data_IF_799088858912
#
_entry.id   IF_799088858912
#
_cell.length_a   1.000
_cell.length_b   1.000
_cell.length_c   1.000
_cell.angle_alpha   90.00
_cell.angle_beta   90.00
_cell.angle_gamma   90.00
#
_symmetry.space_group_name_H-M   'P 1'
#
loop_
_entity.id
_entity.type
_entity.pdbx_description
1 polymer ?
#
# COMPACT_ATOMS: atom_id res chain seq x y z
N UNK A 1 -33.45 1.74 -6.73
CA UNK A 1 -32.52 0.09 -6.90
C UNK A 1 -32.02 -0.75 -6.10
N UNK A 2 -32.60 -1.92 -6.01
CA UNK A 2 -32.29 -2.93 -5.04
C UNK A 2 -30.43 -3.32 -4.76
N UNK A 3 -30.10 -2.82 -3.50
CA UNK A 3 -28.72 -3.73 -3.35
C UNK A 3 -28.81 -4.90 -2.29
N UNK A 4 -29.59 -5.56 -2.93
CA UNK A 4 -29.43 -7.05 -1.91
C UNK A 4 -28.29 -7.66 -2.07
N UNK A 5 -27.43 -7.62 -1.17
CA UNK A 5 -26.12 -8.56 -0.70
C UNK A 5 -25.93 -9.66 -1.50
N UNK A 6 -25.75 -9.92 -2.40
CA UNK A 6 -25.39 -10.96 -2.92
C UNK A 6 -24.35 -12.02 -2.47
N UNK A 7 -25.19 -13.05 -1.46
CA UNK A 7 -24.13 -14.01 -1.15
C UNK A 7 -23.48 -14.84 -2.47
N UNK A 8 -22.73 -15.09 -2.42
CA UNK A 8 -22.38 -16.15 -3.41
C UNK A 8 -20.98 -17.13 -2.87
N UNK A 9 -21.86 -18.64 -2.47
CA UNK A 9 -20.84 -19.88 -1.91
C UNK A 9 -20.09 -20.07 -3.52
N UNK A 10 -18.48 -20.39 -2.75
CA UNK A 10 -17.56 -20.74 -4.21
C UNK A 10 -17.56 -22.30 -2.97
N UNK A 11 -17.17 -23.33 -3.57
CA UNK A 11 -16.50 -24.23 -3.32
C UNK A 11 -15.07 -24.00 -3.37
N UNK A 12 -14.56 -24.35 -2.08
CA UNK A 12 -12.87 -23.25 -2.25
C UNK A 12 -12.12 -24.83 -2.07
N UNK A 13 -11.13 -25.86 -2.77
CA UNK A 13 -10.55 -26.77 -2.16
C UNK A 13 -10.20 -26.63 -0.59
N UNK A 14 -9.33 -27.57 -0.58
CA UNK A 14 -8.93 -27.75 1.30
C UNK A 14 -8.37 -26.44 1.34
N UNK A 15 -7.91 -25.85 2.94
CA UNK A 15 -6.68 -24.91 2.86
C UNK A 15 -5.67 -25.67 2.92
N UNK A 16 -4.81 -25.42 2.09
CA UNK A 16 -3.25 -26.07 2.29
C UNK A 16 -3.10 -25.24 3.90
N UNK A 17 -1.80 -25.98 4.46
CA UNK A 17 -1.04 -25.34 5.54
C UNK A 17 0.01 -23.93 4.61
N UNK A 18 -0.02 -23.41 5.82
CA UNK A 18 1.43 -22.25 5.41
C UNK A 18 1.95 -23.01 4.82
N UNK A 19 2.67 -24.02 5.13
CA UNK A 19 4.07 -24.34 4.89
C UNK A 19 3.97 -25.15 3.45
N UNK A 20 2.88 -25.07 2.86
CA UNK A 20 2.83 -25.40 1.43
C UNK A 20 2.55 -24.33 0.42
N UNK A 21 2.75 -23.04 1.07
CA UNK A 21 3.05 -21.67 0.27
C UNK A 21 4.65 -21.89 0.15
N UNK A 22 5.14 -21.05 -0.72
CA UNK A 22 6.36 -20.28 -0.95
C UNK A 22 6.15 -18.64 -0.47
N UNK A 23 5.34 -18.11 -1.02
CA UNK A 23 5.41 -16.79 -0.58
C UNK A 23 4.17 -16.37 -0.34
N UNK A 24 3.94 -15.05 0.52
CA UNK A 24 2.61 -14.29 0.79
C UNK A 24 3.04 -12.75 0.36
N UNK A 25 2.13 -12.30 0.12
CA UNK A 25 2.30 -11.04 -0.52
C UNK A 25 1.21 -9.64 0.13
N UNK A 26 1.16 -8.74 0.69
CA UNK A 26 0.74 -8.05 1.53
C UNK A 26 0.19 -6.44 0.73
N UNK A 27 -0.94 -5.93 0.42
CA UNK A 27 -1.16 -4.42 0.49
C UNK A 27 -0.93 -3.75 1.74
N UNK A 28 -0.22 -2.51 1.94
CA UNK A 28 0.01 -1.85 2.98
C UNK A 28 -1.49 -1.12 3.31
N UNK A 29 -1.75 -0.09 2.90
CA UNK A 29 -2.65 0.56 3.70
C UNK A 29 -4.25 0.00 3.69
N UNK A 30 -5.00 0.18 5.18
CA UNK A 30 -6.46 -0.06 5.19
C UNK A 30 -5.99 -2.22 4.92
N UNK A 31 -4.74 -2.64 5.21
CA UNK A 31 -4.34 -4.23 4.87
C UNK A 31 -3.34 -4.49 6.26
N UNK A 32 -2.11 -4.26 5.73
CA UNK A 32 -0.96 -4.20 7.04
C UNK A 32 -1.31 -3.27 7.75
N UNK A 33 -1.42 -1.74 7.92
CA UNK A 33 -2.10 -0.64 8.72
C UNK A 33 -3.30 -0.48 8.35
N UNK A 34 -4.05 0.06 9.40
CA UNK A 34 -4.96 0.85 9.49
C UNK A 34 -5.76 2.08 8.95
N UNK A 35 -4.68 2.90 8.18
CA UNK A 35 -4.61 4.28 7.77
C UNK A 35 -4.48 4.50 6.28
N UNK A 36 -5.00 5.13 5.88
CA UNK A 36 -4.36 5.51 4.44
C UNK A 36 -3.36 6.47 4.71
N UNK A 37 -2.09 6.45 4.08
CA UNK A 37 -1.28 7.29 4.46
C UNK A 37 -1.39 8.35 3.80
N UNK A 38 -2.06 8.72 2.63
CA UNK A 38 -1.96 9.84 1.57
C UNK A 38 -2.85 10.82 2.51
N UNK A 39 -3.93 10.28 2.95
CA UNK A 39 -4.95 11.31 4.05
C UNK A 39 -4.37 11.56 5.25
N UNK A 40 -3.66 11.08 5.57
CA UNK A 40 -2.72 11.25 6.99
C UNK A 40 -1.86 12.37 6.77
N UNK A 41 -0.91 12.04 5.42
CA UNK A 41 -0.04 13.32 5.21
C UNK A 41 -1.03 14.42 4.58
N UNK A 42 -2.31 14.51 3.83
CA UNK A 42 -2.80 15.24 3.27
C UNK A 42 -3.69 16.29 4.99
N UNK A 43 -3.80 15.61 5.57
CA UNK A 43 -3.94 16.23 7.03
C UNK A 43 -3.33 17.50 7.59
N UNK A 44 -1.80 17.05 7.05
CA UNK A 44 -1.06 17.99 8.31
C UNK A 44 -0.90 19.22 7.07
N UNK A 45 -1.77 19.43 5.84
CA UNK A 45 -2.02 20.37 5.48
C UNK A 45 -3.67 20.97 5.62
N UNK A 46 -4.28 20.09 6.27
CA UNK A 46 -5.55 20.68 6.29
C UNK A 46 -6.41 20.29 5.41
N UNK A 47 -5.93 19.57 4.10
CA UNK A 47 -6.40 19.14 3.02
C UNK A 47 -6.96 17.14 3.06
N UNK A 48 -7.24 16.68 4.09
CA UNK A 48 -7.60 15.57 4.58
C UNK A 48 -8.98 15.11 3.56
N UNK A 49 -9.94 16.24 3.26
CA UNK A 49 -11.21 16.22 3.16
C UNK A 49 -10.87 16.28 1.80
N UNK A 50 -10.42 16.57 0.94
CA UNK A 50 -10.17 17.20 -0.49
C UNK A 50 -9.48 15.61 -1.07
N UNK A 51 -8.40 15.05 -0.75
CA UNK A 51 -7.73 13.98 -0.69
C UNK A 51 -8.63 12.86 -0.24
N UNK A 52 -9.43 12.92 0.56
CA UNK A 52 -10.45 11.84 0.92
C UNK A 52 -11.50 11.73 -0.09
N UNK A 53 -12.30 13.26 -0.82
CA UNK A 53 -12.88 13.10 -1.82
C UNK A 53 -12.72 12.31 -3.44
N UNK A 54 -11.19 12.30 -3.59
CA UNK A 54 -10.33 11.87 -4.96
C UNK A 54 -10.83 10.49 -4.54
N UNK A 55 -10.23 10.53 -3.18
CA UNK A 55 -9.96 8.26 -3.17
C UNK A 55 -11.13 7.82 -3.21
N UNK A 56 -12.35 8.39 -2.61
CA UNK A 56 -13.56 7.71 -2.65
C UNK A 56 -14.04 7.59 -4.51
N UNK A 57 -14.21 9.13 -4.84
CA UNK A 57 -14.26 8.94 -6.60
C UNK A 57 -13.79 7.65 -7.31
N UNK A 58 -12.42 7.52 -6.71
CA UNK A 58 -11.66 6.43 -7.39
C UNK A 58 -12.52 5.25 -7.41
N UNK A 59 -12.61 5.10 -6.09
CA UNK A 59 -12.80 3.58 -5.77
C UNK A 59 -14.14 3.17 -5.79
N UNK A 60 -15.29 4.17 -6.38
CA UNK A 60 -16.47 4.52 -6.67
C UNK A 60 -16.44 4.02 -8.06
N UNK A 61 -15.17 4.08 -8.77
CA UNK A 61 -15.36 4.27 -10.63
C UNK A 61 -15.23 5.60 -11.18
N UNK A 62 -15.84 6.59 -10.67
CA UNK A 62 -15.97 7.99 -11.35
C UNK A 62 -15.03 8.12 -12.14
N UNK A 63 -13.65 8.54 -10.92
CA UNK A 63 -12.52 8.01 -11.37
C UNK A 63 -12.03 6.78 -11.88
N UNK A 64 -11.65 6.44 -13.42
CA UNK A 64 -11.48 5.15 -13.67
C UNK A 64 -10.09 4.98 -14.16
N UNK A 65 -9.03 5.73 -14.04
CA UNK A 65 -7.59 5.97 -13.85
C UNK A 65 -6.79 5.88 -12.54
N UNK A 66 -6.24 5.07 -11.84
CA UNK A 66 -5.84 4.66 -10.64
C UNK A 66 -4.33 5.87 -10.60
N UNK A 67 -3.75 6.07 -11.87
CA UNK A 67 -2.65 7.01 -11.93
C UNK A 67 -2.72 8.07 -11.82
N UNK A 68 -3.87 8.44 -12.91
CA UNK A 68 -4.20 10.26 -12.95
C UNK A 68 -5.19 10.38 -11.45
N UNK A 69 -5.93 9.39 -10.82
CA UNK A 69 -6.30 9.51 -8.77
C UNK A 69 -5.09 9.67 -8.10
N UNK A 70 -3.98 9.06 -8.30
CA UNK A 70 -2.53 9.07 -7.16
C UNK A 70 -1.98 10.51 -7.44
N UNK A 71 -1.95 10.85 -9.33
CA UNK A 71 -1.32 11.87 -9.18
C UNK A 71 -1.92 13.14 -8.75
N UNK A 72 -3.58 13.64 -8.77
CA UNK A 72 -4.46 14.55 -8.40
C UNK A 72 -3.89 14.48 -6.65
N UNK A 73 -4.24 13.15 -6.07
CA UNK A 73 -3.52 13.54 -4.48
C UNK A 73 -2.59 13.32 -4.02
N UNK A 74 -1.70 13.42 -4.83
CA UNK A 74 0.01 13.45 -4.53
C UNK A 74 0.59 15.41 -4.87
N UNK A 75 -0.01 15.87 -6.10
CA UNK A 75 -0.28 17.03 -6.12
C UNK A 75 -0.41 17.91 -5.00
N UNK A 76 -1.76 17.48 -4.39
CA UNK A 76 -2.63 18.25 -2.67
C UNK A 76 -1.22 18.24 -2.13
N UNK A 77 -0.21 17.55 -2.00
CA UNK A 77 0.89 17.62 -0.90
C UNK A 77 1.81 18.18 -1.10
N UNK A 78 1.99 19.03 -2.10
CA UNK A 78 3.27 20.10 -2.46
C UNK A 78 2.98 21.07 -1.50
N UNK A 79 4.34 21.14 -0.52
CA UNK A 79 5.00 22.23 0.25
C UNK A 79 4.59 21.50 1.83
N UNK A 80 4.53 19.94 1.49
CA UNK A 80 4.47 19.44 3.21
C UNK A 80 5.59 19.28 3.22
N UNK A 81 6.25 19.76 4.64
CA UNK A 81 7.55 19.18 5.22
C UNK A 81 8.10 17.63 4.88
N UNK A 82 9.14 17.07 5.12
CA UNK A 82 9.16 15.81 4.51
C UNK A 82 9.01 15.00 5.66
N UNK A 83 9.54 16.23 7.02
CA UNK A 83 9.14 15.87 8.60
C UNK A 83 7.68 15.25 9.06
N UNK A 84 6.66 15.73 8.29
CA UNK A 84 5.85 15.24 8.48
C UNK A 84 5.35 13.66 7.92
N UNK A 85 5.82 13.11 7.30
CA UNK A 85 5.53 11.60 6.87
C UNK A 85 5.97 10.93 8.26
N UNK A 86 7.12 11.51 8.42
CA UNK A 86 7.76 11.03 9.91
C UNK A 86 7.07 11.10 11.09
N UNK A 87 6.20 12.22 11.33
CA UNK A 87 4.80 12.48 12.39
C UNK A 87 4.21 11.34 11.82
N UNK A 88 3.62 11.23 10.87
CA UNK A 88 2.50 10.30 10.41
C UNK A 88 3.12 9.09 10.97
N UNK A 89 3.89 8.66 10.38
CA UNK A 89 4.87 7.19 10.96
C UNK A 89 4.55 7.00 12.39
N UNK A 90 4.35 7.42 12.93
CA UNK A 90 5.07 7.79 14.37
C UNK A 90 4.05 7.90 15.51
N UNK A 91 2.77 8.84 14.79
CA UNK A 91 1.65 9.42 15.81
C UNK A 91 0.46 8.90 15.19
N UNK A 92 0.43 8.29 14.05
CA UNK A 92 -0.98 7.80 13.60
C UNK A 92 -0.95 6.41 12.83
N UNK A 93 0.16 5.85 12.40
CA UNK A 93 0.40 4.39 11.76
C UNK A 93 0.21 3.40 13.09
N UNK A 94 -0.76 2.26 12.61
CA UNK A 94 -0.98 1.67 13.56
C UNK A 94 -0.96 0.49 12.86
N UNK A 95 -0.16 -0.63 13.33
CA UNK A 95 -0.80 -2.32 12.41
C UNK A 95 -1.99 -2.32 12.69
N UNK A 96 -2.70 -2.94 11.63
CA UNK A 96 -3.99 -3.77 11.68
C UNK A 96 -3.72 -5.26 12.84
N UNK A 97 -5.00 -5.06 14.00
CA UNK A 97 -5.09 -6.43 14.48
C UNK A 97 -4.64 -7.69 13.82
N UNK A 98 -3.40 -8.49 14.43
CA UNK A 98 -3.25 -9.36 13.59
C UNK A 98 -2.36 -9.48 12.81
N UNK A 99 -1.87 -8.37 11.97
CA UNK A 99 -0.86 -8.45 11.36
C UNK A 99 0.28 -8.96 11.17
N UNK A 100 0.90 -8.33 12.94
CA UNK A 100 2.41 -9.11 12.72
C UNK A 100 2.26 -10.18 13.54
N UNK A 101 1.53 -11.30 14.37
CA UNK A 101 1.17 -12.06 14.41
C UNK A 101 0.83 -13.20 13.23
N UNK A 102 0.22 -12.70 11.86
CA UNK A 102 0.08 -13.08 10.82
C UNK A 102 1.93 -13.30 9.97
N UNK A 103 2.29 -12.36 9.87
CA UNK A 103 3.62 -12.13 9.23
C UNK A 103 4.68 -12.64 9.53
N UNK A 104 4.64 -13.10 11.14
CA UNK A 104 5.38 -13.86 12.09
C UNK A 104 4.89 -15.18 11.68
N UNK A 105 3.42 -15.92 11.82
CA UNK A 105 3.67 -17.44 11.29
C UNK A 105 3.86 -17.62 9.96
N UNK A 106 3.49 -16.71 9.09
CA UNK A 106 4.25 -16.94 7.71
C UNK A 106 6.03 -17.15 7.31
N UNK A 107 6.68 -16.42 8.02
CA UNK A 107 7.72 -16.73 8.76
C UNK A 107 8.82 -17.64 8.83
N UNK A 108 7.30 -17.84 10.00
CA UNK A 108 8.13 -19.26 10.90
C UNK A 108 7.63 -20.28 9.42
N UNK A 109 6.70 -20.43 9.15
CA UNK A 109 5.88 -21.63 8.13
C UNK A 109 7.47 -21.37 6.57
N UNK A 110 8.05 -20.43 6.77
CA UNK A 110 8.77 -20.64 5.64
C UNK A 110 8.50 -19.84 4.69
N UNK A 111 7.61 -19.19 4.90
CA UNK A 111 7.24 -18.03 3.51
C UNK A 111 7.94 -16.98 3.72
N UNK A 112 8.44 -16.35 2.24
CA UNK A 112 8.73 -15.26 1.79
C UNK A 112 7.41 -14.19 1.75
N UNK A 113 8.21 -13.17 2.33
CA UNK A 113 7.19 -12.07 3.00
C UNK A 113 7.31 -10.73 1.69
N UNK A 114 6.34 -10.81 1.15
CA UNK A 114 6.28 -8.85 -0.32
C UNK A 114 5.27 -8.10 0.41
N UNK A 115 5.52 -6.74 0.48
CA UNK A 115 4.89 -5.90 0.34
C UNK A 115 4.77 -5.06 -0.85
N UNK A 116 3.47 -4.79 -1.20
CA UNK A 116 3.03 -4.63 -2.55
C UNK A 116 2.33 -3.49 -2.12
N UNK A 117 2.06 -2.25 -2.68
CA UNK A 117 1.57 -1.16 -2.20
C UNK A 117 1.67 -0.12 -3.38
N UNK A 118 0.15 1.09 -3.47
CA UNK A 118 0.05 1.88 -4.68
C UNK A 118 0.45 2.82 -3.37
N UNK A 119 0.88 2.91 -2.40
CA UNK A 119 1.17 3.90 -1.14
C UNK A 119 3.03 4.00 -1.49
N UNK A 120 3.68 4.61 -0.49
CA UNK A 120 4.87 5.17 -0.71
C UNK A 120 5.85 4.63 0.10
N UNK A 121 7.10 4.10 -0.80
CA UNK A 121 8.32 3.62 -0.07
C UNK A 121 8.38 4.15 1.35
N UNK A 122 8.50 5.39 1.38
CA UNK A 122 8.95 5.89 2.90
C UNK A 122 8.51 5.03 4.23
N UNK A 123 6.96 4.56 4.18
CA UNK A 123 6.54 3.98 4.69
C UNK A 123 6.92 2.55 4.52
N UNK A 124 6.74 2.03 3.34
CA UNK A 124 6.86 0.52 2.92
C UNK A 124 7.97 0.03 3.45
N UNK A 125 9.22 0.77 3.63
CA UNK A 125 10.52 0.61 4.07
C UNK A 125 10.47 0.44 5.14
N UNK A 126 10.03 1.23 6.17
CA UNK A 126 9.68 1.00 7.97
C UNK A 126 8.77 -0.12 8.24
N UNK A 127 7.87 -0.15 7.53
CA UNK A 127 6.94 -1.64 7.53
C UNK A 127 7.85 -2.90 7.26
N UNK A 128 8.41 -2.81 6.52
CA UNK A 128 9.41 -3.42 5.65
C UNK A 128 10.55 -4.49 7.40
N UNK A 129 11.22 -3.22 7.55
CA UNK A 129 12.24 -2.77 8.73
C UNK A 129 11.53 -3.59 9.79
N UNK A 130 10.27 -2.74 10.38
CA UNK A 130 9.38 -3.40 11.38
C UNK A 130 9.15 -4.71 11.51
N UNK A 131 8.29 -5.09 10.74
CA UNK A 131 8.02 -6.93 10.59
C UNK A 131 8.86 -7.45 9.85
N UNK A 132 10.15 -7.29 9.96
CA UNK A 132 11.51 -7.99 8.94
C UNK A 132 10.86 -8.46 7.78
N UNK A 133 9.94 -7.87 6.53
CA UNK A 133 9.84 -9.08 5.42
C UNK A 133 11.10 -8.69 4.61
N UNK A 134 10.64 -9.70 3.65
CA UNK A 134 12.11 -9.86 3.01
C UNK A 134 12.14 -8.86 1.40
N UNK A 135 10.98 -8.54 0.50
CA UNK A 135 10.60 -7.64 0.07
C UNK A 135 9.67 -6.31 0.00
N UNK A 136 9.90 -5.21 -0.72
CA UNK A 136 8.88 -4.56 -0.79
C UNK A 136 9.08 -3.64 -2.57
N UNK A 137 7.41 -3.57 -2.93
CA UNK A 137 7.62 -2.20 -4.07
C UNK A 137 6.33 -1.43 -3.85
N UNK A 138 6.32 -0.20 -3.51
CA UNK A 138 5.63 0.97 -3.81
C UNK A 138 6.05 2.48 -4.72
N UNK A 139 5.55 3.10 -4.49
CA UNK A 139 5.82 4.92 -5.19
C UNK A 139 6.58 5.40 -4.29
N UNK A 140 7.75 6.23 -5.36
CA UNK A 140 8.70 7.40 -4.23
C UNK A 140 7.60 8.91 -4.39
N UNK A 141 7.69 9.36 -3.50
CA UNK A 141 7.51 10.94 -3.20
C UNK A 141 8.75 11.55 -3.65
N UNK A 142 8.53 12.34 -4.84
CA UNK A 142 9.56 13.72 -4.71
C UNK A 142 9.94 14.93 -3.97
N UNK A 143 11.15 14.91 -3.22
CA UNK A 143 11.43 15.43 -2.68
C UNK A 143 12.43 16.81 -2.82
N UNK A 144 12.29 17.95 -2.50
CA UNK A 144 13.15 18.89 -2.71
C UNK A 144 13.20 20.15 -1.19
N UNK A 145 14.15 20.38 -1.34
CA UNK A 145 14.54 21.14 -0.27
C UNK A 145 13.82 21.15 1.04
N UNK A 146 13.95 19.67 1.21
CA UNK A 146 13.05 19.23 2.40
C UNK A 146 11.39 19.34 2.58
N UNK A 147 10.71 19.24 1.22
CA UNK A 147 9.30 19.16 1.15
C UNK A 147 9.21 18.32 0.35
N UNK A 148 7.68 17.86 -0.06
CA UNK A 148 7.18 17.08 -0.80
C UNK A 148 7.00 18.36 -2.21
N UNK A 149 7.46 18.02 -3.50
CA UNK A 149 7.11 19.05 -4.82
C UNK A 149 5.70 18.67 -4.88
N UNK A 150 4.82 17.77 -4.70
CA UNK A 150 3.60 16.98 -5.21
C UNK A 150 3.65 16.45 -6.47
N UNK A 151 4.86 15.49 -6.72
CA UNK A 151 5.19 14.70 -7.57
C UNK A 151 5.70 13.57 -7.02
N UNK A 152 5.88 11.92 -8.18
CA UNK A 152 6.22 10.97 -8.03
C UNK A 152 7.46 10.88 -8.42
N UNK A 153 8.46 10.38 -7.94
CA UNK A 153 9.75 10.30 -9.18
C UNK A 153 9.26 8.79 -9.53
N UNK A 154 9.93 8.60 -10.73
CA UNK A 154 9.99 7.79 -12.13
C UNK A 154 11.24 6.86 -11.34
N UNK A 155 10.47 5.14 -11.01
CA UNK A 155 11.40 4.40 -10.84
C UNK A 155 11.82 3.28 -12.07
N UNK A 156 13.13 2.36 -12.00
CA UNK A 156 13.91 1.31 -12.72
C UNK A 156 12.46 0.22 -13.41
N UNK A 157 11.54 0.38 -12.29
CA UNK A 157 10.72 -0.92 -12.91
C UNK A 157 9.04 -0.55 -13.53
N UNK A 158 9.10 0.66 -13.51
CA UNK A 158 7.81 1.86 -14.02
C UNK A 158 7.52 3.18 -13.42
N UNK A 159 6.34 3.47 -13.67
CA UNK A 159 6.10 4.69 -14.04
C UNK A 159 4.92 4.56 -11.66
N UNK A 160 3.84 3.88 -11.91
CA UNK A 160 3.34 3.60 -10.92
C UNK A 160 3.14 2.26 -10.35
N UNK A 161 3.11 1.97 -9.39
CA UNK A 161 2.24 0.56 -8.63
C UNK A 161 1.17 0.08 -8.05
N UNK A 162 0.72 0.42 -9.71
CA UNK A 162 -1.23 0.08 -9.72
C UNK A 162 -1.35 -1.38 -9.58
N UNK A 163 -3.11 -2.02 -9.61
CA UNK A 163 -2.83 -3.32 -9.91
C UNK A 163 -2.18 -4.15 -11.08
N UNK A 164 -1.80 -3.11 -11.78
CA UNK A 164 -0.91 -3.84 -13.07
C UNK A 164 0.49 -4.78 -12.88
N UNK A 165 0.98 -3.42 -12.11
CA UNK A 165 2.06 -3.76 -11.16
C UNK A 165 2.26 -4.43 -9.81
N UNK A 166 1.42 -3.94 -9.09
CA UNK A 166 1.24 -5.19 -8.10
C UNK A 166 1.11 -6.87 -8.34
N UNK A 167 0.42 -6.96 -9.10
CA UNK A 167 0.20 -8.32 -10.05
C UNK A 167 1.87 -8.92 -10.66
N UNK A 168 2.33 -7.80 -11.26
CA UNK A 168 3.56 -8.25 -12.15
C UNK A 168 4.97 -8.81 -11.16
N UNK A 169 4.69 -7.93 -10.20
CA UNK A 169 5.52 -8.05 -9.24
C UNK A 169 5.43 -8.43 -7.71
N UNK A 170 4.48 -9.47 -7.73
CA UNK A 170 4.00 -10.78 -6.78
C UNK A 170 4.64 -11.61 -7.78
N UNK A 171 4.35 -12.00 -9.62
CA UNK A 171 4.83 -12.96 -10.23
C UNK A 171 6.60 -13.15 -10.52
N UNK A 172 6.96 -11.61 -10.24
CA UNK A 172 8.71 -11.61 -10.41
C UNK A 172 8.87 -12.19 -9.52
N UNK A 173 8.65 -11.93 -7.99
CA UNK A 173 9.07 -12.37 -6.91
C UNK A 173 8.69 -14.04 -6.74
N UNK A 174 7.80 -14.25 -6.76
CA UNK A 174 7.23 -15.90 -7.02
C UNK A 174 8.17 -16.92 -8.51
N UNK A 175 8.60 -16.27 -9.02
CA UNK A 175 9.74 -16.68 -10.03
C UNK A 175 10.84 -17.31 -9.52
N UNK A 176 11.23 -16.20 -8.49
CA UNK A 176 12.42 -16.52 -7.84
C UNK A 176 12.47 -17.58 -6.57
N UNK A 177 11.27 -18.09 -6.31
CA UNK A 177 11.17 -19.38 -5.54
C UNK A 177 11.17 -20.73 -5.97
N UNK A 178 10.99 -20.56 -7.58
CA UNK A 178 10.48 -21.77 -8.58
C UNK A 178 9.71 -22.41 -8.38
#
# INVERSE_FOLDING_TARGET
MNTEATLVVREQPPFKRLADYKLIAFDMDSTLINIECIDEIADMLGKKDEVAAITEATMQGIISDFKESLRQRVALLAGTPESALQKVYDERLQLSPGAEQLVKACQQAGLKTLLVSGGFTFFTERIRQRLGLDFTRANRLEIEGGALTGKLLEQPWGDICDGAEKARTLQEVATLMG
#
